data_IF_909056598074
#
_entry.id   IF_909056598074
#
_cell.length_a   1.000
_cell.length_b   1.000
_cell.length_c   1.000
_cell.angle_alpha   90.00
_cell.angle_beta   90.00
_cell.angle_gamma   90.00
#
_symmetry.space_group_name_H-M   'P 1'
#
loop_
_entity.id
_entity.type
_entity.pdbx_description
1 polymer ?
#
# COMPACT_ATOMS: atom_id res chain seq x y z
N UNK A 1 -53.00 -5.47 -25.87
CA UNK A 1 -52.52 -6.25 -24.83
C UNK A 1 -50.84 -6.48 -24.85
N UNK A 2 -50.37 -6.75 -26.38
CA UNK A 2 -48.48 -7.07 -26.56
C UNK A 2 -47.95 -5.74 -26.24
N UNK A 3 -48.30 -4.75 -25.95
CA UNK A 3 -47.52 -3.67 -26.44
C UNK A 3 -47.49 -3.22 -24.84
N UNK A 4 -48.30 -3.37 -23.96
CA UNK A 4 -48.36 -2.84 -22.55
C UNK A 4 -46.71 -4.02 -22.01
N UNK A 5 -47.01 -5.24 -22.85
CA UNK A 5 -45.82 -6.18 -22.49
C UNK A 5 -44.36 -5.59 -22.78
N UNK A 6 -44.51 -5.07 -24.29
CA UNK A 6 -43.12 -4.43 -24.64
C UNK A 6 -42.87 -3.27 -23.95
N UNK A 7 -43.51 -2.39 -23.37
CA UNK A 7 -43.21 -1.62 -22.60
C UNK A 7 -42.88 -1.27 -21.43
N UNK A 8 -43.46 -2.88 -20.59
CA UNK A 8 -42.81 -3.32 -19.07
C UNK A 8 -41.37 -3.51 -19.52
N UNK A 9 -41.23 -4.24 -20.57
CA UNK A 9 -39.69 -4.72 -21.04
C UNK A 9 -38.58 -4.37 -21.40
N UNK A 10 -39.26 -3.18 -21.70
CA UNK A 10 -38.42 -1.42 -21.71
C UNK A 10 -37.95 -0.91 -20.84
N UNK A 11 -38.86 -0.64 -19.46
CA UNK A 11 -38.68 -0.29 -18.31
C UNK A 11 -37.76 -1.04 -17.60
N UNK A 12 -38.03 -2.16 -17.37
CA UNK A 12 -37.31 -2.91 -16.80
C UNK A 12 -35.50 -3.27 -17.05
N UNK A 13 -35.10 -2.73 -18.34
CA UNK A 13 -34.16 -3.06 -19.14
C UNK A 13 -33.72 -1.44 -18.85
N UNK A 14 -34.16 -0.48 -18.52
CA UNK A 14 -33.38 0.74 -18.24
C UNK A 14 -33.34 0.89 -16.74
N UNK A 15 -33.53 0.15 -15.93
CA UNK A 15 -32.93 0.09 -14.23
C UNK A 15 -32.37 -0.16 -13.84
N UNK A 16 -30.46 -0.57 -14.96
CA UNK A 16 -29.65 -1.18 -14.15
C UNK A 16 -28.17 -0.99 -15.06
N UNK A 17 -28.26 0.52 -14.72
CA UNK A 17 -26.86 1.25 -14.78
C UNK A 17 -26.08 1.44 -13.61
N UNK A 18 -25.86 0.45 -12.76
CA UNK A 18 -25.25 0.43 -11.99
C UNK A 18 -23.46 0.28 -12.44
N UNK A 19 -23.05 1.41 -13.18
CA UNK A 19 -21.60 1.31 -13.11
C UNK A 19 -20.63 1.52 -11.53
N UNK A 20 -20.84 0.18 -11.54
CA UNK A 20 -19.49 -0.39 -10.37
C UNK A 20 -18.46 -0.44 -11.32
N UNK A 21 -18.13 1.25 -10.34
CA UNK A 21 -16.24 1.39 -11.35
C UNK A 21 -15.83 0.32 -10.90
N UNK A 22 -15.09 -0.83 -11.15
CA UNK A 22 -14.45 -1.97 -10.82
C UNK A 22 -13.27 -1.06 -10.55
N UNK A 23 -12.64 -1.10 -9.04
CA UNK A 23 -11.66 -0.35 -8.54
C UNK A 23 -10.11 -0.48 -9.28
N UNK A 24 -10.15 -0.17 -10.00
CA UNK A 24 -8.87 0.44 -10.89
C UNK A 24 -7.42 0.19 -10.52
N UNK A 25 -7.40 0.55 -9.04
CA UNK A 25 -6.38 0.18 -8.68
C UNK A 25 -6.63 -0.45 -7.23
N UNK A 26 -5.67 -1.42 -6.60
CA UNK A 26 -5.95 -1.67 -4.79
C UNK A 26 -4.69 -2.43 -4.36
N UNK A 27 -4.77 -2.10 -3.34
CA UNK A 27 -3.30 -2.69 -2.02
C UNK A 27 -3.99 -3.41 -1.88
N UNK A 28 -3.21 -5.09 -2.02
CA UNK A 28 -3.79 -6.16 -1.47
C UNK A 28 -3.08 -6.31 -0.01
N UNK A 29 -1.52 -5.82 -0.35
CA UNK A 29 -0.79 -6.44 1.36
C UNK A 29 0.07 -4.89 1.32
N UNK A 30 0.54 -5.36 2.67
CA UNK A 30 1.52 -4.16 3.08
C UNK A 30 2.36 -5.17 4.31
N UNK A 31 3.69 -4.78 4.20
CA UNK A 31 3.94 -5.49 4.91
C UNK A 31 5.35 -4.58 6.04
N UNK A 32 5.43 -4.36 6.86
CA UNK A 32 6.28 -3.43 7.52
C UNK A 32 7.44 -4.94 7.88
N UNK A 33 8.65 -3.95 7.93
CA UNK A 33 9.90 -5.10 7.83
C UNK A 33 11.29 -3.78 8.41
N UNK A 34 11.27 -4.52 10.11
CA UNK A 34 12.79 -3.66 10.37
C UNK A 34 14.01 -4.18 9.57
N UNK A 35 14.87 -3.03 9.65
CA UNK A 35 16.10 -3.38 8.84
C UNK A 35 17.26 -3.08 10.06
N UNK A 36 17.83 -4.04 9.51
CA UNK A 36 19.50 -4.13 10.03
C UNK A 36 20.15 -2.99 9.79
N UNK A 37 21.72 -3.20 10.46
CA UNK A 37 22.17 -1.60 10.51
C UNK A 37 23.04 -2.14 8.46
N UNK A 38 22.99 -3.57 8.20
CA UNK A 38 23.56 -3.10 6.64
C UNK A 38 22.01 -3.50 5.85
N UNK A 39 20.92 -2.99 6.13
CA UNK A 39 19.78 -2.71 5.63
C UNK A 39 18.81 -4.36 4.94
N UNK A 40 19.13 -5.22 5.77
CA UNK A 40 18.73 -6.44 5.65
C UNK A 40 17.38 -6.34 6.23
N UNK A 41 16.09 -7.46 5.72
CA UNK A 41 14.98 -7.54 6.87
C UNK A 41 14.93 -9.08 7.34
N UNK A 42 16.15 -9.91 6.70
CA UNK A 42 15.95 -11.34 6.87
C UNK A 42 17.66 -11.77 6.31
N UNK A 43 18.09 -12.82 7.00
CA UNK A 43 19.42 -13.20 7.15
C UNK A 43 19.49 -14.35 5.23
N UNK A 44 18.13 -14.48 5.10
CA UNK A 44 18.16 -15.99 4.27
C UNK A 44 16.69 -16.06 3.63
N UNK A 45 16.43 -16.41 2.54
CA UNK A 45 14.77 -16.39 1.88
C UNK A 45 14.08 -17.74 2.51
N UNK A 46 14.27 -17.74 3.54
CA UNK A 46 13.00 -18.36 4.61
C UNK A 46 12.05 -17.70 5.13
N UNK A 47 10.84 -18.56 4.73
CA UNK A 47 9.93 -17.55 5.76
C UNK A 47 10.01 -17.65 7.40
N UNK A 48 10.03 -18.71 8.01
CA UNK A 48 10.67 -18.86 9.36
C UNK A 48 11.54 -18.48 9.96
N UNK A 49 12.89 -18.31 9.13
CA UNK A 49 14.14 -16.92 9.48
C UNK A 49 13.75 -15.76 9.21
N UNK A 50 13.10 -15.54 8.28
CA UNK A 50 12.47 -14.29 8.50
C UNK A 50 11.92 -13.59 9.46
N UNK A 51 10.65 -14.52 10.21
CA UNK A 51 9.60 -14.24 11.05
C UNK A 51 10.88 -14.18 12.38
N UNK A 52 11.75 -15.48 12.50
CA UNK A 52 12.17 -15.03 13.73
C UNK A 52 13.60 -13.84 13.91
N UNK A 53 13.89 -13.49 12.80
CA UNK A 53 15.03 -12.25 12.71
C UNK A 53 13.89 -11.39 12.82
N UNK A 54 12.82 -10.42 12.22
CA UNK A 54 12.08 -9.51 12.82
C UNK A 54 11.62 -9.61 14.44
N UNK A 55 11.30 -10.98 15.14
CA UNK A 55 11.55 -10.74 16.18
C UNK A 55 12.48 -10.78 16.94
N UNK A 56 13.50 -10.87 16.43
CA UNK A 56 15.13 -10.56 17.19
C UNK A 56 14.88 -8.96 17.03
N UNK A 57 15.27 -8.09 15.42
CA UNK A 57 15.00 -6.86 15.57
C UNK A 57 14.66 -6.28 16.69
N UNK A 58 12.82 -6.51 16.72
CA UNK A 58 12.00 -5.92 17.40
C UNK A 58 12.22 -5.90 19.28
N UNK A 59 12.83 -6.82 19.78
CA UNK A 59 13.87 -7.23 20.81
C UNK A 59 15.20 -6.28 21.29
N UNK A 60 16.11 -5.59 19.68
CA UNK A 60 17.31 -4.91 20.31
C UNK A 60 16.81 -3.98 19.01
N UNK A 61 16.04 -2.49 19.34
CA UNK A 61 16.16 -1.61 18.99
C UNK A 61 17.49 -0.57 18.13
N UNK A 62 18.30 -1.43 19.26
CA UNK A 62 19.58 -0.93 18.71
C UNK A 62 20.23 -1.33 17.26
N UNK A 63 19.64 -2.24 16.83
CA UNK A 63 20.64 -3.18 15.92
C UNK A 63 19.73 -2.71 14.73
N UNK A 64 18.53 -1.73 14.85
CA UNK A 64 17.80 -1.57 13.43
C UNK A 64 17.53 -0.07 13.11
N UNK A 65 18.50 -0.07 11.84
CA UNK A 65 19.07 1.15 10.87
C UNK A 65 17.48 2.03 10.08
N UNK A 66 16.20 1.24 10.12
CA UNK A 66 15.19 1.95 9.16
C UNK A 66 13.89 0.55 9.34
N UNK A 67 12.91 1.24 8.53
CA UNK A 67 11.54 0.18 8.72
C UNK A 67 11.23 0.58 6.86
N UNK A 68 11.13 -0.37 6.35
CA UNK A 68 11.11 -0.96 4.73
C UNK A 68 9.37 -1.30 5.27
N UNK A 69 8.36 -0.73 4.35
CA UNK A 69 7.17 -0.91 3.34
C UNK A 69 6.99 -2.05 2.58
N UNK A 70 7.04 -3.18 2.19
CA UNK A 70 6.84 -4.04 0.95
C UNK A 70 5.29 -3.71 0.61
N UNK A 71 4.67 -3.29 -0.45
CA UNK A 71 3.33 -3.37 -0.86
C UNK A 71 3.15 -3.87 -2.11
N UNK A 72 2.26 -4.41 -1.58
CA UNK A 72 1.32 -5.52 -2.99
C UNK A 72 0.28 -5.05 -3.33
N UNK A 73 0.35 -4.34 -4.53
CA UNK A 73 -0.45 -3.27 -5.14
C UNK A 73 -1.44 -4.36 -6.97
N UNK A 74 -1.85 -3.69 -7.11
CA UNK A 74 -2.52 -3.93 -8.58
C UNK A 74 -3.01 -2.92 -9.04
N UNK A 75 -3.37 -2.34 -10.70
CA UNK A 75 -3.90 -1.35 -11.18
C UNK A 75 -3.98 -1.11 -12.79
N UNK A 76 -5.19 -1.44 -13.00
CA UNK A 76 -5.32 -1.22 -14.50
C UNK A 76 -5.85 0.17 -15.08
N UNK A 77 -5.87 0.20 -16.00
CA UNK A 77 -6.10 1.14 -16.99
C UNK A 77 -6.04 3.03 -16.01
N UNK A 78 -4.92 2.58 -15.73
CA UNK A 78 -4.01 4.01 -14.89
C UNK A 78 -3.17 5.09 -15.76
N UNK A 79 -2.88 6.09 -16.21
CA UNK A 79 -1.99 6.66 -16.77
C UNK A 79 -0.91 6.80 -15.99
N UNK A 80 0.28 5.85 -16.70
CA UNK A 80 1.55 5.63 -16.13
C UNK A 80 2.26 6.70 -15.40
N UNK A 81 2.17 7.90 -16.14
CA UNK A 81 2.98 8.48 -15.61
C UNK A 81 2.95 9.82 -14.68
N UNK A 82 1.62 9.27 -14.21
CA UNK A 82 0.74 9.86 -12.56
C UNK A 82 0.54 8.95 -11.83
N UNK A 83 0.85 8.04 -11.89
CA UNK A 83 1.00 6.56 -11.23
C UNK A 83 1.50 7.11 -9.50
N UNK A 84 1.55 6.81 -8.64
CA UNK A 84 2.18 7.25 -7.59
C UNK A 84 2.15 6.25 -6.43
N UNK A 85 3.38 5.63 -5.52
CA UNK A 85 2.81 5.04 -4.48
C UNK A 85 2.95 5.83 -3.29
N UNK A 86 2.23 6.33 -2.04
CA UNK A 86 2.41 6.77 -0.77
C UNK A 86 2.41 6.08 0.77
N UNK A 87 3.38 6.02 0.99
CA UNK A 87 3.81 5.93 2.37
C UNK A 87 3.71 7.02 3.48
N UNK A 88 2.77 6.95 4.26
CA UNK A 88 2.83 7.91 4.98
C UNK A 88 2.60 7.39 6.82
N UNK A 89 3.69 7.76 7.71
CA UNK A 89 4.19 6.95 8.28
C UNK A 89 3.90 8.07 9.76
N UNK A 90 3.51 7.55 10.95
CA UNK A 90 3.29 8.13 12.26
C UNK A 90 3.82 7.59 13.59
N UNK A 91 5.19 8.42 14.08
CA UNK A 91 6.29 7.63 14.88
C UNK A 91 5.73 7.89 16.02
N UNK A 92 6.28 8.06 17.57
CA UNK A 92 5.63 8.18 18.45
C UNK A 92 6.55 9.93 18.74
N UNK A 93 7.19 10.36 18.31
CA UNK A 93 8.61 11.26 18.74
C UNK A 93 8.18 12.49 17.76
N UNK A 94 7.26 12.61 16.61
CA UNK A 94 6.36 13.37 15.53
C UNK A 94 5.16 13.76 15.69
N UNK A 95 4.64 14.83 15.70
CA UNK A 95 3.19 14.97 15.35
C UNK A 95 2.64 15.12 14.03
N UNK A 96 3.72 15.20 12.79
CA UNK A 96 3.23 15.03 11.49
C UNK A 96 3.54 13.63 10.91
N UNK A 97 3.11 13.15 10.38
CA UNK A 97 3.30 11.95 9.21
C UNK A 97 5.05 12.12 8.57
N UNK A 98 5.63 11.05 8.37
CA UNK A 98 6.84 11.19 7.30
C UNK A 98 5.89 10.69 5.96
N UNK A 99 6.51 11.40 5.06
CA UNK A 99 5.82 10.57 4.19
C UNK A 99 6.79 10.53 2.57
N UNK A 100 6.94 9.21 2.61
CA UNK A 100 7.34 8.60 1.31
C UNK A 100 6.53 8.56 -0.19
N UNK A 101 7.34 8.81 -1.01
CA UNK A 101 5.98 8.85 -2.53
C UNK A 101 7.34 8.80 -3.15
N UNK A 102 7.23 7.43 -4.13
CA UNK A 102 7.78 6.42 -5.62
C UNK A 102 6.51 6.46 -6.64
N UNK A 103 7.05 7.33 -7.94
CA UNK A 103 6.72 6.48 -9.38
C UNK A 103 6.87 5.15 -9.09
N UNK A 104 5.83 4.34 -9.61
CA UNK A 104 5.12 3.12 -10.03
C UNK A 104 5.40 2.78 -11.06
N UNK A 105 6.16 2.06 -12.19
CA UNK A 105 6.20 1.65 -13.05
C UNK A 105 5.51 0.19 -13.32
N UNK A 106 4.24 0.84 -14.25
CA UNK A 106 3.61 -0.44 -14.57
C UNK A 106 4.20 -1.04 -15.42
N UNK A 107 5.27 -2.02 -14.83
CA UNK A 107 5.90 -3.56 -15.64
C UNK A 107 5.10 -4.61 -16.02
N UNK A 108 5.09 -5.27 -16.56
CA UNK A 108 3.92 -6.53 -17.58
C UNK A 108 3.45 -7.38 -16.69
N UNK A 109 3.63 -7.54 -15.75
CA UNK A 109 3.72 -8.82 -14.69
C UNK A 109 2.88 -8.29 -13.72
N UNK A 110 1.02 -8.78 -13.38
CA UNK A 110 0.10 -9.04 -12.65
C UNK A 110 0.41 -8.72 -11.01
N UNK A 111 1.62 -9.00 -10.58
CA UNK A 111 1.36 -8.96 -9.06
C UNK A 111 2.88 -8.15 -8.94
N UNK A 112 2.59 -6.96 -8.37
CA UNK A 112 3.79 -5.62 -8.61
C UNK A 112 3.56 -5.55 -6.98
N UNK A 113 5.04 -5.85 -6.45
CA UNK A 113 5.64 -5.55 -5.45
C UNK A 113 6.29 -3.94 -5.30
N UNK A 114 6.32 -3.10 -4.23
CA UNK A 114 7.08 -2.16 -4.33
C UNK A 114 7.54 -1.93 -2.78
N UNK A 115 8.51 -1.44 -2.67
CA UNK A 115 9.33 -1.11 -1.54
C UNK A 115 9.76 0.23 -1.00
N UNK A 116 9.28 0.63 0.32
CA UNK A 116 9.28 2.46 0.53
C UNK A 116 10.00 2.11 2.04
N UNK A 117 11.25 2.88 2.19
CA UNK A 117 11.88 2.55 3.63
C UNK A 117 12.12 3.96 4.16
N UNK A 118 11.81 3.68 5.72
CA UNK A 118 11.79 4.99 6.08
C UNK A 118 13.45 4.60 7.09
N UNK A 119 14.36 5.40 6.19
CA UNK A 119 16.13 5.01 7.26
C UNK A 119 16.45 5.75 8.03
N UNK A 120 17.33 6.03 8.42
CA UNK A 120 18.40 6.76 9.11
C UNK A 120 18.28 7.78 9.93
N UNK A 121 17.94 8.99 9.67
CA UNK A 121 17.79 10.38 10.82
C UNK A 121 16.03 10.14 10.67
N UNK A 122 15.51 9.91 9.87
CA UNK A 122 13.70 9.56 9.50
C UNK A 122 13.61 8.79 10.34
N UNK A 123 14.32 7.24 10.15
CA UNK A 123 13.70 6.43 11.03
C UNK A 123 14.38 6.87 12.65
N UNK A 124 15.47 7.58 12.86
CA UNK A 124 15.38 7.49 14.63
C UNK A 124 14.29 8.28 14.97
N UNK A 125 14.40 9.73 14.32
CA UNK A 125 12.82 10.59 14.56
C UNK A 125 11.68 10.00 14.52
N UNK A 126 11.62 9.02 13.81
CA UNK A 126 10.05 8.87 14.20
C UNK A 126 10.07 8.06 15.55
N UNK A 127 10.92 7.40 15.85
CA UNK A 127 10.84 6.58 17.44
C UNK A 127 10.11 5.31 17.07
N UNK A 128 9.22 5.16 17.87
CA UNK A 128 8.09 3.68 17.65
C UNK A 128 7.37 3.93 16.74
N UNK A 129 7.48 3.52 15.93
CA UNK A 129 6.04 3.63 14.63
C UNK A 129 4.68 2.84 14.86
N UNK A 130 4.34 4.24 15.52
CA UNK A 130 2.71 3.63 15.99
C UNK A 130 1.18 3.41 14.58
N UNK A 131 1.44 4.29 13.50
CA UNK A 131 0.21 4.10 12.64
C UNK A 131 0.74 4.25 11.31
N UNK A 132 0.58 3.51 10.29
CA UNK A 132 1.23 4.18 8.69
C UNK A 132 0.02 3.69 7.99
N UNK A 133 -0.11 4.11 6.81
CA UNK A 133 -1.02 4.62 5.10
C UNK A 133 -0.28 4.26 4.21
N UNK A 134 -0.62 3.49 3.27
CA UNK A 134 -0.50 3.18 2.27
C UNK A 134 -1.21 3.63 1.20
N UNK A 135 -1.01 4.49 0.01
CA UNK A 135 -1.86 5.07 -0.76
C UNK A 135 -1.51 4.99 -2.15
N UNK A 136 -2.69 4.65 -3.04
CA UNK A 136 -2.17 4.84 -4.67
C UNK A 136 -2.63 5.91 -4.88
N UNK A 137 -2.05 6.51 -6.36
CA UNK A 137 -2.46 7.64 -6.47
C UNK A 137 -2.48 8.14 -8.57
N UNK A 138 -3.18 8.66 -8.85
CA UNK A 138 -3.24 8.91 -10.11
C UNK A 138 -3.22 10.58 -10.73
N UNK A 139 -2.54 11.22 -10.72
CA UNK A 139 -2.12 12.48 -10.40
C UNK A 139 -2.95 13.00 -9.05
N UNK A 140 -3.68 13.89 -8.97
CA UNK A 140 -4.76 14.40 -7.46
C UNK A 140 -5.53 13.05 -6.96
N UNK A 141 -5.54 12.08 -7.99
CA UNK A 141 -6.61 11.27 -7.44
C UNK A 141 -6.41 10.28 -6.74
N UNK A 142 -6.98 9.61 -5.67
CA UNK A 142 -6.67 8.77 -4.31
C UNK A 142 -7.48 7.30 -5.37
N UNK A 143 -6.80 6.54 -5.35
CA UNK A 143 -7.50 5.58 -6.22
C UNK A 143 -7.39 4.17 -5.42
N UNK A 144 -6.93 3.68 -4.40
CA UNK A 144 -6.49 2.50 -3.12
C UNK A 144 -6.27 3.26 -1.99
N UNK A 145 -6.28 2.95 -0.79
CA UNK A 145 -5.77 3.17 0.53
C UNK A 145 -6.00 1.55 0.97
N UNK A 146 -4.79 1.57 1.83
CA UNK A 146 -5.11 0.39 3.00
C UNK A 146 -4.06 1.44 4.30
N UNK A 147 -4.47 1.15 5.57
CA UNK A 147 -3.79 1.66 6.45
C UNK A 147 -3.81 0.35 7.82
N UNK A 148 -3.05 0.71 8.79
CA UNK A 148 -2.88 0.34 9.94
C UNK A 148 -4.66 0.73 11.08
N UNK A 149 -4.50 -0.46 11.84
CA UNK A 149 -5.89 -0.21 12.77
C UNK A 149 -5.69 1.28 13.32
N UNK A 150 -4.56 1.96 14.06
CA UNK A 150 -4.38 3.28 14.43
C UNK A 150 -4.40 3.92 14.04
N UNK A 151 -4.77 4.14 12.40
CA UNK A 151 -4.32 5.19 11.55
C UNK A 151 -5.76 6.16 11.88
#
# INVERSE_FOLDING_TARGET
>A
MRWFKMLLLLILAAGSTCHAEAARARIVKVLPHLLDLEGRHTLSPSLYERDAYQAFLHKNPEKCSGLRFDIQWKANAVDRSQFKLRMEIRGSQEANPFVLEQSVPLKRWPRRWSSLTLDGDSFRKAGEVIAWRATLWEGDKLLAEQKSFLW
#
